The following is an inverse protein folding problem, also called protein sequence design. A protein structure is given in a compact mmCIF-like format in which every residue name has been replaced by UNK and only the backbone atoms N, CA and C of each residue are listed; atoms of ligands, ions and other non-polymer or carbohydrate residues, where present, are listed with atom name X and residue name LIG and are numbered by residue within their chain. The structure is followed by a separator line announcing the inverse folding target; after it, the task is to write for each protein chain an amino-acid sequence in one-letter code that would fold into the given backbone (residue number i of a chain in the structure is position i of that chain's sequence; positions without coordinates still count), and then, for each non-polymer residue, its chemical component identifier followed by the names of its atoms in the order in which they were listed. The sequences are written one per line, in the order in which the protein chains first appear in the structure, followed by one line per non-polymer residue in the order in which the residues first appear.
data_IF_976183245094
#
_entry.id   IF_976183245094
#
_cell.length_a   1.000
_cell.length_b   1.000
_cell.length_c   1.000
_cell.angle_alpha   90.00
_cell.angle_beta   90.00
_cell.angle_gamma   90.00
#
_symmetry.space_group_name_H-M   'P 1'
#
loop_
_entity.id
_entity.type
_entity.pdbx_description
1 polymer ?
#
# COMPACT_ATOMS: atom_id res chain seq x y z
N UNK A 1 -9.13 -5.93 -7.07
CA UNK A 1 -9.42 -5.58 -8.23
C UNK A 1 -8.63 -4.04 -8.63
N UNK A 2 -7.88 -4.32 -10.14
CA UNK A 2 -6.75 -3.01 -10.13
C UNK A 2 -7.83 -2.51 -10.86
N UNK A 3 -7.44 -1.19 -10.92
CA UNK A 3 -7.82 -0.05 -11.74
C UNK A 3 -7.43 1.14 -12.32
N UNK A 4 -7.12 1.11 -13.38
CA UNK A 4 -6.18 1.87 -14.43
C UNK A 4 -7.02 3.27 -14.39
N UNK A 5 -6.01 3.98 -14.63
CA UNK A 5 -6.14 5.69 -14.49
C UNK A 5 -5.68 5.95 -15.77
N UNK A 6 -5.78 6.01 -17.08
CA UNK A 6 -5.62 6.80 -18.36
C UNK A 6 -5.13 8.03 -18.32
N UNK A 7 -5.63 9.34 -17.91
CA UNK A 7 -5.44 10.37 -17.69
C UNK A 7 -3.95 10.51 -16.37
N UNK A 8 -3.75 9.47 -15.57
CA UNK A 8 -2.82 9.88 -14.95
C UNK A 8 -1.72 9.29 -15.24
N UNK A 9 -1.80 7.78 -16.79
CA UNK A 9 -0.82 6.99 -16.81
C UNK A 9 -0.92 5.91 -15.97
N UNK A 10 -1.46 5.83 -14.88
CA UNK A 10 -0.79 4.70 -13.49
C UNK A 10 -2.02 3.55 -13.58
N UNK A 11 -1.08 2.89 -13.20
CA UNK A 11 -2.27 1.32 -12.44
C UNK A 11 -2.50 1.37 -10.90
N UNK A 12 -3.44 1.30 -10.51
CA UNK A 12 -3.95 1.29 -8.75
C UNK A 12 -4.00 -0.06 -8.76
N UNK A 13 -3.50 -0.72 -7.85
CA UNK A 13 -3.57 -2.19 -6.98
C UNK A 13 -3.84 -2.08 -5.89
N UNK A 14 -4.86 -2.41 -5.83
CA UNK A 14 -5.18 -2.90 -3.80
C UNK A 14 -4.49 -4.05 -3.78
N UNK A 15 -3.77 -4.07 -2.10
CA UNK A 15 -3.40 -5.11 -1.67
C UNK A 15 -3.89 -5.30 -0.40
N UNK A 16 -4.24 -6.40 0.36
CA UNK A 16 -4.86 -6.46 1.40
C UNK A 16 -4.11 -7.48 2.57
N UNK A 17 -3.82 -6.79 3.70
CA UNK A 17 -3.73 -7.61 4.53
C UNK A 17 -4.05 -8.33 5.27
N UNK A 18 -4.21 -9.44 5.44
CA UNK A 18 -5.28 -10.11 5.75
C UNK A 18 -4.88 -10.94 7.18
N UNK A 19 -5.55 -11.66 8.10
CA UNK A 19 -4.82 -12.46 9.45
C UNK A 19 -6.28 -11.82 10.61
N UNK A 20 -5.78 -12.70 11.34
CA UNK A 20 -6.54 -12.39 12.76
C UNK A 20 -6.20 -11.42 13.85
N UNK A 21 -7.11 -11.13 14.47
CA UNK A 21 -6.45 -9.87 15.56
C UNK A 21 -4.74 -10.09 16.18
N UNK A 22 -3.99 -8.69 16.10
CA UNK A 22 -2.83 -8.97 16.89
C UNK A 22 -1.61 -9.61 15.80
N UNK A 23 -2.23 -9.79 14.64
CA UNK A 23 -1.17 -10.95 13.99
C UNK A 23 -0.72 -9.58 13.07
N UNK A 24 0.17 -8.70 13.08
CA UNK A 24 1.05 -7.91 12.81
C UNK A 24 0.92 -7.18 11.34
N UNK A 25 -0.53 -7.09 10.99
CA UNK A 25 -1.30 -6.18 9.64
C UNK A 25 -0.58 -4.69 9.51
N UNK A 26 -0.70 -4.15 10.88
CA UNK A 26 -0.52 -2.53 11.45
C UNK A 26 0.89 -2.28 11.08
N UNK A 27 1.41 -3.11 11.86
CA UNK A 27 3.25 -3.17 11.75
C UNK A 27 3.51 -3.41 10.62
N UNK A 28 3.35 -4.38 9.83
CA UNK A 28 3.37 -4.37 8.23
C UNK A 28 3.54 -3.08 7.15
N UNK A 29 2.42 -2.34 7.39
CA UNK A 29 2.21 -1.35 6.74
C UNK A 29 3.04 -0.23 7.27
N UNK A 30 3.18 -0.04 8.39
CA UNK A 30 3.97 0.95 9.35
C UNK A 30 5.62 0.61 8.71
N UNK A 31 6.06 -0.43 8.87
CA UNK A 31 7.63 -0.63 8.15
C UNK A 31 7.67 -0.21 6.54
N UNK A 32 7.10 -0.71 5.50
CA UNK A 32 6.70 -0.08 4.20
C UNK A 32 6.10 1.08 4.15
N UNK A 33 5.55 1.96 5.10
CA UNK A 33 5.70 3.42 4.69
C UNK A 33 7.15 4.20 5.10
N UNK A 34 7.73 3.40 5.87
CA UNK A 34 8.59 3.92 6.72
C UNK A 34 9.86 3.76 5.91
N UNK A 35 9.47 2.76 5.22
CA UNK A 35 10.83 2.46 3.90
C UNK A 35 10.81 3.26 2.58
N UNK A 36 9.55 3.66 2.51
CA UNK A 36 9.08 4.25 1.01
C UNK A 36 9.97 5.39 1.09
N UNK A 37 10.35 5.86 -0.30
CA UNK A 37 11.03 7.03 -0.88
C UNK A 37 10.33 8.25 -0.22
N UNK A 38 11.40 8.99 0.08
CA UNK A 38 10.77 10.52 0.57
C UNK A 38 9.70 11.17 -0.59
N UNK A 39 10.31 10.98 -1.37
CA UNK A 39 9.33 11.45 -2.68
C UNK A 39 8.10 11.06 -2.96
N UNK A 40 8.14 10.41 -2.44
CA UNK A 40 6.75 8.95 -2.63
C UNK A 40 5.65 9.01 -1.61
N UNK A 41 6.39 9.36 0.09
CA UNK A 41 5.82 9.79 1.04
C UNK A 41 4.91 10.92 0.78
N UNK A 42 3.12 10.63 0.30
CA UNK A 42 2.17 11.93 0.54
C UNK A 42 1.71 12.34 1.72
#
# INVERSE_FOLDING_TARGET
MVQINFAAREVNCKIVYYGPGRSGKTTNLEVVHAKAPPDSKG
#
